data_IF_270471540149
#
_entry.id   IF_270471540149
#
_cell.length_a   1.000
_cell.length_b   1.000
_cell.length_c   1.000
_cell.angle_alpha   90.00
_cell.angle_beta   90.00
_cell.angle_gamma   90.00
#
_symmetry.space_group_name_H-M   'P 1'
#
loop_
_entity.id
_entity.type
_entity.pdbx_description
1 polymer ?
#
# COMPACT_ATOMS: atom_id res chain seq x y z
N UNK A 1 -2.46 0.57 13.67
CA UNK A 1 -3.18 0.75 12.70
C UNK A 1 -2.49 2.37 12.29
N UNK A 2 -2.09 2.15 10.83
CA UNK A 2 -0.91 3.15 10.51
C UNK A 2 -2.41 4.39 10.24
N UNK A 3 -1.31 5.44 10.21
CA UNK A 3 -2.75 6.91 9.81
C UNK A 3 -1.81 7.70 8.78
N UNK A 4 -2.55 8.56 7.98
CA UNK A 4 -2.60 9.24 7.17
C UNK A 4 -1.55 10.34 7.56
N UNK A 5 -1.48 10.69 8.48
CA UNK A 5 0.10 11.85 8.31
C UNK A 5 1.45 10.95 8.36
N UNK A 6 1.36 9.88 8.51
CA UNK A 6 2.73 9.09 8.63
C UNK A 6 2.84 8.85 6.98
N UNK A 7 1.87 8.27 6.56
CA UNK A 7 1.91 8.07 5.41
C UNK A 7 2.28 9.15 4.28
N UNK A 8 1.17 9.77 4.21
CA UNK A 8 2.30 11.71 4.00
C UNK A 8 3.46 12.42 4.25
N UNK A 9 3.70 12.22 5.32
CA UNK A 9 5.66 12.51 5.87
C UNK A 9 6.21 11.45 5.19
N UNK A 10 6.07 10.50 4.99
CA UNK A 10 7.38 9.09 4.95
C UNK A 10 7.28 9.77 3.08
N UNK A 11 6.16 10.22 2.13
CA UNK A 11 6.25 9.85 0.82
C UNK A 11 6.83 11.94 0.32
N UNK A 12 6.65 12.47 1.49
CA UNK A 12 7.39 13.92 1.50
C UNK A 12 8.83 13.83 1.76
N UNK A 13 9.35 12.47 2.15
CA UNK A 13 10.53 12.39 2.35
C UNK A 13 10.92 11.60 1.42
N UNK A 14 10.13 11.51 0.24
CA UNK A 14 11.19 10.65 -0.84
C UNK A 14 10.79 9.28 -0.95
N UNK A 15 10.23 8.62 0.52
CA UNK A 15 10.48 7.21 0.53
C UNK A 15 8.81 6.70 -0.10
N UNK A 16 8.92 5.64 -0.89
CA UNK A 16 7.71 5.00 -1.73
C UNK A 16 7.09 3.87 -0.53
N UNK A 17 6.14 4.26 -0.86
CA UNK A 17 5.16 3.30 -0.10
C UNK A 17 4.01 2.90 -0.26
N UNK A 18 4.00 1.61 -0.08
CA UNK A 18 2.71 0.69 -0.74
C UNK A 18 1.68 0.24 0.45
N UNK A 19 0.54 0.37 0.36
CA UNK A 19 -0.50 -0.55 1.24
C UNK A 19 -1.24 -1.80 0.70
N UNK A 20 -0.90 -2.32 1.24
CA UNK A 20 -1.58 -4.26 0.64
C UNK A 20 -2.81 -4.25 1.94
N UNK A 21 -3.66 -4.03 1.48
CA UNK A 21 -4.39 -4.13 2.80
C UNK A 21 -5.50 -6.45 2.21
N UNK A 22 -5.36 -6.84 3.50
CA UNK A 22 -6.15 -8.13 3.22
C UNK A 22 -7.37 -8.52 4.31
N UNK A 23 -7.83 -7.38 5.13
CA UNK A 23 -8.99 -7.31 6.31
C UNK A 23 -9.88 -7.18 5.03
N UNK A 24 -11.06 -7.22 6.01
CA UNK A 24 -12.68 -7.26 5.68
C UNK A 24 -12.86 -5.86 4.84
N UNK A 25 -13.84 -6.06 4.28
CA UNK A 25 -14.34 -5.25 2.91
C UNK A 25 -14.86 -3.56 3.84
N UNK A 26 -15.54 -4.16 4.61
CA UNK A 26 -16.22 -2.81 5.32
C UNK A 26 -14.89 -1.44 5.78
N UNK A 27 -13.91 -1.65 5.94
CA UNK A 27 -12.67 -1.22 6.26
C UNK A 27 -11.50 -0.98 4.96
N UNK A 28 -11.70 -1.21 4.08
CA UNK A 28 -11.19 -1.13 3.09
C UNK A 28 -10.94 0.48 2.34
N UNK A 29 -12.34 1.38 2.58
CA UNK A 29 -12.17 2.65 2.41
C UNK A 29 -11.48 3.49 3.13
N UNK A 30 -11.68 3.24 4.68
CA UNK A 30 -10.22 3.81 5.83
C UNK A 30 -9.05 3.65 5.19
N UNK A 31 -8.61 2.65 4.76
CA UNK A 31 -7.74 1.87 4.61
C UNK A 31 -6.77 2.38 3.10
N UNK A 32 -7.97 2.60 1.94
CA UNK A 32 -7.83 3.69 0.81
C UNK A 32 -7.09 5.07 1.04
N UNK A 33 -8.43 5.67 1.98
CA UNK A 33 -7.47 6.85 2.04
C UNK A 33 -6.70 6.86 2.64
N UNK A 34 -6.15 6.13 3.49
CA UNK A 34 -4.72 6.32 3.87
C UNK A 34 -3.45 6.12 2.78
N UNK A 35 -3.54 5.53 1.98
CA UNK A 35 -2.64 4.91 1.11
C UNK A 35 -2.73 5.53 -0.33
N UNK A 36 -4.11 6.24 -0.82
CA UNK A 36 -4.03 6.60 -2.05
C UNK A 36 -3.99 5.80 -2.98
N UNK A 37 -3.79 6.52 -3.53
CA UNK A 37 -3.34 5.64 -5.62
C UNK A 37 -2.34 4.40 -4.96
N UNK A 38 -1.30 4.58 -4.42
CA UNK A 38 -0.72 3.20 -4.17
C UNK A 38 -0.62 2.55 -3.09
N UNK A 39 -2.09 1.68 -3.30
CA UNK A 39 -2.77 0.83 -2.46
C UNK A 39 -3.53 -0.35 -3.21
N UNK A 40 -3.36 -1.65 -2.76
CA UNK A 40 -3.89 -2.87 -3.19
C UNK A 40 -4.71 -3.72 -2.34
N UNK A 41 -5.69 -3.81 -2.87
CA UNK A 41 -6.33 -4.62 -2.10
C UNK A 41 -6.32 -6.46 -2.31
N UNK A 42 -6.55 -7.22 -1.93
CA UNK A 42 -6.47 -8.52 -1.94
C UNK A 42 -6.62 -9.46 -0.95
N UNK A 43 -7.84 -10.26 -1.52
CA UNK A 43 -8.94 -11.41 -0.36
C UNK A 43 -7.66 -12.48 0.10
N UNK A 44 -6.58 -12.95 -1.09
CA UNK A 44 -5.56 -13.96 -1.16
C UNK A 44 -4.16 -13.43 -0.86
N UNK A 45 -3.83 -14.05 0.76
CA UNK A 45 -2.95 -13.47 0.91
C UNK A 45 -1.56 -14.31 0.09
N UNK A 46 -1.68 -15.02 -0.40
CA UNK A 46 -0.52 -15.53 -1.57
C UNK A 46 -0.67 -14.47 -2.23
N UNK A 47 -1.13 -13.45 -2.54
CA UNK A 47 -0.60 -12.71 -3.85
C UNK A 47 0.55 -11.73 -2.97
N UNK A 48 0.71 -11.31 -1.77
CA UNK A 48 1.47 -10.92 -1.28
C UNK A 48 2.76 -10.61 -1.91
N UNK A 49 3.44 -11.98 -2.08
CA UNK A 49 4.78 -11.58 -2.69
C UNK A 49 4.57 -10.98 -3.96
N UNK A 50 3.44 -11.96 -4.79
CA UNK A 50 3.35 -11.33 -5.90
C UNK A 50 3.06 -9.72 -6.45
N UNK A 51 2.71 -9.24 -5.54
CA UNK A 51 2.35 -7.51 -5.11
C UNK A 51 3.36 -6.66 -5.21
N UNK A 52 4.03 -7.48 -3.97
CA UNK A 52 5.58 -6.63 -3.45
C UNK A 52 6.76 -6.81 -5.10
N UNK A 53 6.26 -7.90 -5.69
CA UNK A 53 7.43 -8.15 -6.27
C UNK A 53 7.25 -7.13 -7.58
N UNK A 54 6.06 -6.89 -7.76
CA UNK A 54 5.96 -6.23 -8.89
C UNK A 54 5.45 -4.85 -8.82
N UNK A 55 5.81 -4.25 -7.38
CA UNK A 55 5.65 -3.36 -7.21
C UNK A 55 7.21 -2.76 -7.09
N UNK A 56 8.14 -3.73 -6.18
CA UNK A 56 9.93 -3.12 -6.26
C UNK A 56 10.33 -2.87 -7.76
N UNK A 57 9.73 -4.04 -8.49
CA UNK A 57 10.34 -3.69 -10.19
C UNK A 57 9.87 -2.41 -10.66
N UNK A 58 8.77 -2.05 -10.63
CA UNK A 58 8.30 -0.50 -10.56
C UNK A 58 9.40 0.45 -9.94
N UNK A 59 9.43 0.53 -8.65
CA UNK A 59 10.31 1.26 -7.93
C UNK A 59 11.52 1.65 -8.29
N UNK A 60 12.15 0.05 -8.55
CA UNK A 60 13.75 0.02 -8.91
C UNK A 60 13.95 0.25 -10.27
N UNK A 61 13.38 0.22 -11.12
CA UNK A 61 13.52 0.52 -12.72
C UNK A 61 13.16 1.75 -12.92
N UNK A 62 12.24 2.24 -12.21
CA UNK A 62 12.35 3.67 -12.62
C UNK A 62 13.22 4.98 -11.91
#
# INVERSE_FOLDING_TARGET
>A
MVDLLAVRRARQQGIAVLGVYCGKPKDLAAEQKIYGSQFIYTRDKRRFADVVSVYLKRVIAD
#
